data_IF_998640284074
#
_entry.id   IF_998640284074
#
_cell.length_a   1.000
_cell.length_b   1.000
_cell.length_c   1.000
_cell.angle_alpha   90.00
_cell.angle_beta   90.00
_cell.angle_gamma   90.00
#
_symmetry.space_group_name_H-M   'P 1'
#
loop_
_entity.id
_entity.type
_entity.pdbx_description
1 polymer ?
#
# COMPACT_ATOMS: atom_id res chain seq x y z
N UNK A 1 20.78 -29.73 -8.43
CA UNK A 1 20.40 -27.74 -8.57
C UNK A 1 20.71 -27.35 -9.01
N UNK A 2 20.52 -26.32 -10.25
CA UNK A 2 21.14 -25.61 -10.84
C UNK A 2 21.72 -24.26 -10.54
N UNK A 3 21.78 -23.13 -10.55
CA UNK A 3 22.68 -22.03 -10.43
C UNK A 3 21.19 -21.27 -10.70
N UNK A 4 20.72 -21.78 -11.77
CA UNK A 4 19.21 -20.47 -12.04
C UNK A 4 18.22 -20.97 -10.97
N UNK A 5 18.14 -22.26 -10.67
CA UNK A 5 17.07 -22.72 -10.06
C UNK A 5 17.45 -22.24 -8.59
N UNK A 6 18.45 -22.12 -7.93
CA UNK A 6 19.03 -21.75 -6.89
C UNK A 6 18.88 -19.53 -6.63
N UNK A 7 18.94 -19.28 -8.12
CA UNK A 7 18.59 -17.62 -7.69
C UNK A 7 17.24 -17.41 -8.05
N UNK A 8 16.41 -18.26 -8.90
CA UNK A 8 15.02 -18.50 -8.90
C UNK A 8 14.28 -18.68 -7.64
N UNK A 9 14.70 -19.54 -6.64
CA UNK A 9 13.74 -19.75 -5.66
C UNK A 9 14.61 -18.73 -4.43
N UNK A 10 16.33 -17.78 -4.80
CA UNK A 10 15.86 -16.82 -3.88
C UNK A 10 15.07 -15.43 -4.32
N UNK A 11 15.12 -15.19 -5.03
CA UNK A 11 14.24 -14.63 -5.82
C UNK A 11 12.41 -14.08 -5.23
N UNK A 12 12.22 -15.34 -5.35
CA UNK A 12 10.93 -16.06 -4.82
C UNK A 12 10.74 -15.64 -3.01
N UNK A 13 11.59 -16.12 -3.00
CA UNK A 13 11.83 -15.85 -0.83
C UNK A 13 11.77 -14.52 -0.47
N UNK A 14 12.95 -13.53 -1.35
CA UNK A 14 12.71 -12.60 -1.11
C UNK A 14 11.23 -11.33 -1.38
N UNK A 15 10.97 -11.61 -2.50
CA UNK A 15 9.84 -11.28 -2.57
C UNK A 15 8.74 -11.55 -1.79
N UNK A 16 8.31 -12.57 -1.80
CA UNK A 16 8.02 -13.74 -0.12
C UNK A 16 7.60 -12.38 0.79
N UNK A 17 9.23 -12.42 1.51
CA UNK A 17 9.75 -11.71 2.13
C UNK A 17 9.14 -10.11 2.43
N UNK A 18 9.62 -9.59 1.17
CA UNK A 18 9.37 -8.28 1.19
C UNK A 18 7.86 -7.71 1.11
N UNK A 19 6.56 -8.75 0.54
CA UNK A 19 5.11 -8.52 0.72
C UNK A 19 4.64 -8.90 1.97
N UNK A 20 5.94 -10.12 2.51
CA UNK A 20 5.12 -10.01 4.29
C UNK A 20 5.38 -9.35 4.63
N UNK A 21 6.41 -8.50 4.67
CA UNK A 21 7.04 -7.08 5.27
C UNK A 21 5.96 -5.72 5.34
N UNK A 22 5.29 -5.48 3.64
CA UNK A 22 4.74 -5.12 3.76
C UNK A 22 3.67 -4.71 4.49
N UNK A 23 2.72 -6.34 4.27
CA UNK A 23 1.31 -6.69 4.85
C UNK A 23 1.80 -6.18 6.25
N UNK A 24 2.58 -6.76 7.12
CA UNK A 24 2.80 -6.37 8.38
C UNK A 24 2.53 -4.64 8.77
N UNK A 25 3.55 -4.30 8.15
CA UNK A 25 3.27 -2.89 8.77
C UNK A 25 1.82 -2.07 8.08
N UNK A 26 1.45 -2.43 7.10
CA UNK A 26 -0.13 -2.10 6.44
C UNK A 26 -0.72 -2.81 7.58
N UNK A 27 -1.05 -3.76 8.06
CA UNK A 27 -1.56 -4.06 9.06
C UNK A 27 -1.64 -3.86 10.76
N UNK A 28 -0.40 -3.04 10.81
CA UNK A 28 -0.08 -2.19 12.30
C UNK A 28 -0.90 -1.14 12.37
N UNK A 29 -0.73 -0.47 11.24
CA UNK A 29 -1.29 0.61 10.99
C UNK A 29 -2.57 0.92 10.56
N UNK A 30 -3.65 -0.30 10.66
CA UNK A 30 -5.08 -0.68 10.79
C UNK A 30 -5.08 -1.14 11.78
N UNK A 31 -4.16 -1.78 12.49
CA UNK A 31 -4.97 -2.02 13.92
C UNK A 31 -5.27 -1.13 14.93
N UNK A 32 -4.79 0.23 14.71
CA UNK A 32 -4.85 1.25 15.71
C UNK A 32 -6.50 1.86 15.10
N UNK A 33 -6.99 1.59 14.33
CA UNK A 33 -8.55 2.43 13.04
C UNK A 33 -8.78 1.05 14.12
N UNK A 34 -8.88 -0.23 14.46
CA UNK A 34 -9.74 -1.39 14.53
C UNK A 34 -10.07 -1.94 13.17
N UNK A 35 -9.26 -2.06 12.03
CA UNK A 35 -9.67 -2.51 10.84
C UNK A 35 -8.80 -3.88 10.93
N UNK A 36 -9.19 -4.81 10.78
CA UNK A 36 -9.03 -6.60 10.55
C UNK A 36 -7.82 -6.30 9.32
N UNK A 37 -6.70 -7.17 9.76
CA UNK A 37 -5.86 -7.53 8.51
C UNK A 37 -6.47 -8.18 7.52
N UNK A 38 -7.61 -8.30 7.26
CA UNK A 38 -8.55 -8.66 6.10
C UNK A 38 -8.78 -7.91 5.48
N UNK A 39 -9.11 -6.27 5.61
CA UNK A 39 -9.38 -5.27 4.90
C UNK A 39 -7.63 -4.87 3.97
N UNK A 40 -6.87 -4.83 4.48
CA UNK A 40 -5.53 -4.92 3.49
C UNK A 40 -5.26 -6.13 2.78
N UNK A 41 -5.90 -7.55 2.78
CA UNK A 41 -6.09 -8.15 1.70
C UNK A 41 -6.59 -8.49 0.84
N UNK A 42 -8.19 -7.66 1.26
CA UNK A 42 -9.42 -7.31 0.26
C UNK A 42 -8.78 -5.97 -0.69
N UNK A 43 -8.02 -4.86 0.05
CA UNK A 43 -7.60 -3.97 -0.97
C UNK A 43 -6.58 -4.51 -1.99
N UNK A 44 -5.93 -5.46 -1.09
CA UNK A 44 -5.01 -5.87 -2.12
C UNK A 44 -6.12 -6.73 -3.43
N UNK A 45 -6.60 -7.51 -3.14
CA UNK A 45 -7.59 -8.52 -4.26
C UNK A 45 -8.32 -7.85 -5.11
N UNK A 46 -8.75 -6.67 -4.56
CA UNK A 46 -9.67 -6.24 -5.48
C UNK A 46 -8.65 -4.94 -6.23
N UNK A 47 -7.80 -4.86 -5.89
CA UNK A 47 -6.57 -3.72 -6.53
C UNK A 47 -6.32 -5.07 -7.88
N UNK A 48 -5.60 -6.09 -7.67
CA UNK A 48 -5.28 -6.78 -8.64
C UNK A 48 -6.21 -7.61 -9.39
N UNK A 49 -7.65 -7.83 -9.21
CA UNK A 49 -8.89 -8.01 -9.96
C UNK A 49 -8.88 -6.90 -10.84
N UNK A 50 -9.21 -4.95 -10.67
CA UNK A 50 -9.37 -4.53 -11.35
C UNK A 50 -8.34 -4.18 -12.20
N UNK A 51 -6.68 -4.26 -11.77
CA UNK A 51 -5.80 -4.05 -12.83
C UNK A 51 -5.94 -4.88 -13.80
N UNK A 52 -5.89 -6.48 -13.28
CA UNK A 52 -6.30 -7.38 -14.36
C UNK A 52 -7.48 -7.58 -15.72
N UNK A 53 -8.51 -6.96 -14.91
CA UNK A 53 -9.46 -6.81 -16.03
C UNK A 53 -9.19 -5.17 -17.13
N UNK A 54 -9.05 -4.89 -16.42
CA UNK A 54 -8.22 -3.42 -16.91
C UNK A 54 -7.62 -3.91 -18.42
N UNK A 55 -6.74 -4.42 -17.86
CA UNK A 55 -5.70 -4.89 -19.12
C UNK A 55 -6.28 -5.90 -20.41
N UNK A 56 -7.79 -6.75 -19.19
CA UNK A 56 -8.33 -7.49 -20.65
C UNK A 56 -9.52 -6.34 -21.28
N UNK A 57 -9.71 -4.95 -21.14
CA UNK A 57 -10.86 -3.78 -21.57
C UNK A 57 -10.43 -2.84 -22.65
N UNK A 58 -8.75 -2.69 -22.27
CA UNK A 58 -8.19 -1.73 -22.91
C UNK A 58 -6.54 -1.76 -23.03
N UNK A 59 -6.02 -1.45 -24.11
CA UNK A 59 -4.64 -1.49 -24.58
C UNK A 59 -4.19 0.07 -24.02
N UNK A 60 -4.73 0.62 -23.59
CA UNK A 60 -4.49 2.29 -23.12
C UNK A 60 -3.59 2.91 -22.35
N UNK A 61 -3.09 1.22 -20.89
CA UNK A 61 -2.70 1.24 -19.88
C UNK A 61 -1.77 0.14 -20.24
N UNK A 62 -0.87 0.27 -20.71
CA UNK A 62 -0.05 -1.42 -20.81
C UNK A 62 0.50 -1.43 -19.41
N UNK A 63 0.27 -2.39 -18.85
CA UNK A 63 1.12 -2.99 -17.39
C UNK A 63 1.25 -4.59 -17.70
N UNK A 64 2.62 -4.48 -17.10
CA UNK A 64 2.94 -6.15 -17.16
C UNK A 64 2.78 -6.60 -15.97
N UNK A 65 2.55 -7.91 -15.77
CA UNK A 65 2.54 -8.87 -14.68
C UNK A 65 3.13 -7.98 -13.40
N UNK A 66 4.63 -8.14 -13.70
CA UNK A 66 5.65 -6.99 -12.46
C UNK A 66 4.59 -5.60 -12.31
N UNK A 67 4.20 -4.76 -12.65
CA UNK A 67 3.41 -3.65 -12.73
C UNK A 67 2.43 -4.19 -11.26
N UNK A 68 1.69 -4.87 -12.00
CA UNK A 68 0.09 -5.02 -11.25
C UNK A 68 0.71 -5.79 -10.34
N UNK A 69 1.48 -6.53 -9.84
CA UNK A 69 2.00 -7.05 -8.95
C UNK A 69 2.73 -5.58 -7.39
N UNK A 70 3.48 -5.06 -8.29
CA UNK A 70 3.95 -4.10 -7.63
C UNK A 70 3.47 -2.59 -7.32
N UNK A 71 2.30 -2.57 -8.16
CA UNK A 71 0.89 -1.68 -7.27
C UNK A 71 -0.10 -1.78 -6.23
N UNK A 72 -0.04 -3.69 -6.61
CA UNK A 72 -0.99 -4.30 -5.78
C UNK A 72 -0.51 -4.90 -4.33
N UNK A 73 0.70 -4.45 -4.24
CA UNK A 73 1.61 -4.27 -2.68
C UNK A 73 1.53 -2.95 -2.13
N UNK A 74 1.93 -1.93 -3.16
CA UNK A 74 1.97 -0.70 -2.81
C UNK A 74 0.61 -0.11 -2.53
N UNK A 75 -0.52 -0.45 -3.32
CA UNK A 75 -2.10 -0.40 -2.18
C UNK A 75 -2.10 -0.70 -0.74
N UNK A 76 -1.50 -1.43 -0.58
CA UNK A 76 -1.56 -1.71 1.31
C UNK A 76 -1.08 -0.63 2.18
N UNK A 77 -0.66 0.31 1.38
CA UNK A 77 0.35 1.37 2.04
C UNK A 77 -0.54 2.73 1.79
N UNK A 78 -1.74 2.39 1.05
CA UNK A 78 -2.73 3.29 1.24
C UNK A 78 -2.96 5.10 2.19
N UNK A 79 -2.74 3.94 3.46
CA UNK A 79 -3.51 4.70 4.90
C UNK A 79 -2.46 4.63 5.31
N UNK A 80 -0.71 4.74 5.42
CA UNK A 80 0.14 4.42 6.18
C UNK A 80 0.20 6.07 6.94
N UNK A 81 -0.09 7.00 5.99
CA UNK A 81 -0.73 8.68 7.15
C UNK A 81 -1.40 8.39 8.19
N UNK A 82 -2.14 7.62 8.67
CA UNK A 82 -3.19 7.34 9.44
C UNK A 82 -2.46 7.49 11.05
N UNK A 83 -0.95 6.81 10.91
CA UNK A 83 -0.32 6.55 11.94
C UNK A 83 0.12 8.59 12.44
N UNK A 84 -0.04 9.49 11.63
CA UNK A 84 0.09 10.59 12.52
C UNK A 84 -1.44 11.22 12.62
N UNK A 85 -3.06 10.76 12.73
CA UNK A 85 -3.85 11.33 13.09
C UNK A 85 -3.89 10.81 14.97
N UNK A 86 -4.23 12.13 15.20
CA UNK A 86 -4.64 11.97 16.87
C UNK A 86 -5.87 10.51 17.05
N UNK A 87 -5.40 9.62 17.85
CA UNK A 87 -6.82 8.37 18.24
C UNK A 87 -7.56 8.56 18.63
N UNK A 88 -8.14 10.05 18.98
CA UNK A 88 -9.85 10.51 19.63
C UNK A 88 -10.17 10.87 18.29
N UNK A 89 -9.84 11.39 17.45
CA UNK A 89 -10.20 11.59 15.92
C UNK A 89 -10.02 9.99 14.94
N UNK A 90 -9.63 9.75 15.05
CA UNK A 90 -9.36 8.23 14.29
C UNK A 90 -10.05 7.34 14.79
N UNK A 91 -10.22 6.90 15.76
CA UNK A 91 -11.36 6.42 16.29
C UNK A 91 -12.80 6.82 17.03
N UNK A 92 -12.99 7.94 16.85
CA UNK A 92 -14.39 8.51 17.22
C UNK A 92 -15.93 8.11 17.20
N UNK A 93 -16.31 7.44 17.80
CA UNK A 93 -17.70 7.31 17.63
C UNK A 93 -18.49 8.36 17.20
N UNK A 94 -18.87 7.76 15.64
CA UNK A 94 -19.53 8.56 15.35
C UNK A 94 -19.05 9.62 14.32
N UNK A 95 -20.54 10.35 13.77
CA UNK A 95 -19.28 11.68 12.48
C UNK A 95 -18.72 12.17 13.04
N UNK A 96 -17.64 12.68 12.10
CA UNK A 96 -16.74 13.64 12.08
C UNK A 96 -17.18 15.40 12.09
N UNK A 97 -16.76 16.31 12.99
CA UNK A 97 -17.09 17.36 13.12
C UNK A 97 -16.20 17.86 11.43
N UNK A 98 -16.38 19.02 10.93
CA UNK A 98 -16.15 19.71 9.85
C UNK A 98 -14.34 19.30 10.02
N UNK A 99 -13.99 20.25 11.32
CA UNK A 99 -12.94 20.46 11.62
C UNK A 99 -11.76 18.85 11.95
N UNK A 100 -12.89 17.95 12.64
CA UNK A 100 -11.98 16.78 12.68
C UNK A 100 -11.84 16.21 11.11
N UNK A 101 -12.83 16.21 10.54
CA UNK A 101 -12.94 15.59 9.09
C UNK A 101 -11.62 16.16 8.13
N UNK A 102 -11.30 17.51 8.37
CA UNK A 102 -10.57 18.30 7.86
C UNK A 102 -8.92 17.58 8.60
N UNK A 103 -8.83 17.09 9.84
CA UNK A 103 -7.77 16.48 10.05
C UNK A 103 -7.54 15.37 9.48
N UNK A 104 -8.67 14.47 9.73
CA UNK A 104 -8.61 13.10 9.14
C UNK A 104 -8.19 13.11 7.92
N UNK A 105 -8.59 13.87 6.80
CA UNK A 105 -7.87 13.99 5.18
C UNK A 105 -6.32 14.27 5.27
N UNK A 106 -5.61 14.64 6.30
CA UNK A 106 -4.70 15.23 6.12
C UNK A 106 -3.55 13.55 5.99
N UNK A 107 -4.06 12.89 6.31
CA UNK A 107 -3.52 11.43 6.19
C UNK A 107 -2.76 10.67 4.94
N UNK A 108 -3.67 11.24 4.21
CA UNK A 108 -3.25 11.13 2.62
C UNK A 108 -1.66 11.70 2.05
N UNK A 109 -1.92 13.12 2.53
CA UNK A 109 -0.55 14.17 2.19
C UNK A 109 0.39 13.91 3.10
N UNK A 110 0.29 13.31 4.59
CA UNK A 110 1.22 12.75 5.52
C UNK A 110 1.81 11.31 4.95
N UNK A 111 1.13 10.35 4.46
CA UNK A 111 1.51 9.47 3.61
C UNK A 111 2.05 9.10 2.74
N UNK A 112 1.91 10.09 1.76
CA UNK A 112 2.75 10.32 0.49
C UNK A 112 4.05 11.35 1.38
N UNK A 113 4.14 11.95 2.08
CA UNK A 113 5.35 13.36 2.32
C UNK A 113 6.41 12.08 3.25
N UNK A 114 5.70 10.80 4.25
CA UNK A 114 6.68 10.17 4.79
C UNK A 114 7.16 9.65 4.40
N UNK A 115 6.68 8.69 2.88
CA UNK A 115 7.25 8.25 1.32
C UNK A 115 8.36 9.17 0.71
N UNK A 116 8.32 10.35 0.69
CA UNK A 116 9.28 11.34 0.27
C UNK A 116 10.35 11.45 0.99
N UNK A 117 10.51 11.24 2.03
CA UNK A 117 11.56 11.80 3.08
C UNK A 117 11.88 10.08 2.82
N UNK A 118 12.15 9.17 2.49
CA UNK A 118 12.89 8.03 2.52
C UNK A 118 13.89 8.45 1.30
N UNK A 119 15.21 9.42 2.08
CA UNK A 119 16.29 10.20 1.15
C UNK A 119 16.87 8.96 0.33
N UNK A 120 17.27 7.69 0.95
CA UNK A 120 18.04 6.65 0.16
C UNK A 120 17.18 5.68 -0.79
N UNK A 121 15.88 5.67 -0.76
CA UNK A 121 14.56 4.98 -0.90
C UNK A 121 13.56 5.59 -2.27
N UNK A 122 13.11 6.61 -1.99
CA UNK A 122 12.63 7.85 -2.78
C UNK A 122 12.46 7.34 -3.98
N UNK A 123 13.40 7.10 -4.55
CA UNK A 123 13.67 6.64 -6.35
C UNK A 123 13.43 5.39 -6.55
N UNK A 124 12.63 4.48 -5.87
CA UNK A 124 12.38 2.94 -5.65
C UNK A 124 10.79 2.77 -6.45
N UNK A 125 11.08 2.09 -7.17
CA UNK A 125 9.42 2.19 -8.12
C UNK A 125 8.40 1.74 -6.91
N UNK A 126 8.52 0.67 -6.19
CA UNK A 126 7.54 0.57 -4.85
C UNK A 126 7.04 2.09 -4.17
N UNK A 127 8.20 2.89 -3.94
CA UNK A 127 8.45 4.42 -3.36
C UNK A 127 7.50 5.24 -3.98
N UNK A 128 7.90 5.19 -4.96
CA UNK A 128 7.03 6.40 -6.05
C UNK A 128 5.30 6.06 -6.01
N UNK A 129 5.33 4.36 -5.96
CA UNK A 129 3.92 4.17 -6.54
C UNK A 129 3.27 4.23 -5.46
N UNK A 130 3.49 3.78 -4.05
CA UNK A 130 2.82 3.82 -2.98
C UNK A 130 2.57 5.58 -2.50
N UNK A 131 3.47 6.44 -3.17
CA UNK A 131 3.40 8.08 -3.04
C UNK A 131 2.08 7.99 -3.75
N UNK A 132 2.50 7.87 -4.67
CA UNK A 132 0.72 8.30 -5.63
C UNK A 132 0.04 7.56 -5.25
N UNK A 133 -0.11 6.53 -4.52
CA UNK A 133 -1.43 5.66 -4.47
C UNK A 133 -1.84 6.99 -3.43
N UNK A 134 -0.67 7.09 -2.28
CA UNK A 134 -1.72 7.54 -0.71
C UNK A 134 -2.23 9.53 -0.80
N UNK A 135 -2.01 9.72 -2.02
CA UNK A 135 -2.32 11.11 -2.53
C UNK A 135 -3.97 11.08 -3.52
#
# INVERSE_FOLDING_TARGET
RTLMGMVADQVYEREKSNNLMVYILSHIVEFRNGESGMHVLNVQAMTEMILTQLMRLTDQYPLTAEDISLITMASSLHDIGKIAIPEEILNKPGRFTDEEFAIMKTHSAVGSDMLDDLELYKDEKLVKVARDICR
#
